data_IF_597818618623
#
_entry.id   IF_597818618623
#
_cell.length_a   1.000
_cell.length_b   1.000
_cell.length_c   1.000
_cell.angle_alpha   90.00
_cell.angle_beta   90.00
_cell.angle_gamma   90.00
#
_symmetry.space_group_name_H-M   'P 1'
#
loop_
_entity.id
_entity.type
_entity.pdbx_description
1 polymer ?
#
# COMPACT_ATOMS: atom_id res chain seq x y z
N UNK A 1 4.84 33.78 -30.11
CA UNK A 1 5.87 33.07 -29.75
C UNK A 1 7.18 32.88 -30.09
N UNK A 2 7.89 33.14 -28.98
CA UNK A 2 9.33 33.03 -29.59
C UNK A 2 10.14 31.95 -29.64
N UNK A 3 11.16 32.01 -30.15
CA UNK A 3 12.06 30.53 -30.59
C UNK A 3 12.44 29.91 -29.17
N UNK A 4 12.80 31.27 -28.05
CA UNK A 4 13.11 30.46 -26.83
C UNK A 4 11.52 29.65 -26.20
N UNK A 5 10.51 30.04 -26.57
CA UNK A 5 8.99 29.65 -25.75
C UNK A 5 8.81 27.85 -27.05
N UNK A 6 9.50 27.86 -28.30
CA UNK A 6 9.50 26.87 -28.92
C UNK A 6 10.18 25.65 -28.50
N UNK A 7 11.68 26.18 -28.20
CA UNK A 7 12.57 25.49 -26.96
C UNK A 7 11.79 24.95 -25.47
N UNK A 8 11.17 25.79 -24.76
CA UNK A 8 11.06 25.42 -23.83
C UNK A 8 9.91 24.48 -23.78
N UNK A 9 9.04 24.72 -24.37
CA UNK A 9 7.81 23.74 -24.93
C UNK A 9 8.33 22.40 -25.48
N UNK A 10 9.18 22.33 -26.23
CA UNK A 10 9.78 21.11 -27.01
C UNK A 10 10.64 20.44 -26.31
N UNK A 11 11.41 21.31 -24.74
CA UNK A 11 11.58 20.41 -23.79
C UNK A 11 10.62 19.87 -22.40
N UNK A 12 9.95 20.32 -22.56
CA UNK A 12 8.52 20.35 -21.75
C UNK A 12 8.14 18.85 -21.80
N UNK A 13 7.70 18.90 -23.75
CA UNK A 13 6.89 17.49 -24.06
C UNK A 13 7.71 16.38 -23.71
N UNK A 14 9.33 16.80 -24.23
CA UNK A 14 10.10 15.60 -24.30
C UNK A 14 10.16 14.76 -22.73
N UNK A 15 10.22 15.84 -21.57
CA UNK A 15 10.07 15.20 -20.38
C UNK A 15 8.37 14.77 -20.11
N UNK A 16 7.86 15.08 -20.59
CA UNK A 16 6.38 14.39 -20.19
C UNK A 16 6.51 13.19 -21.29
N UNK A 17 7.10 13.10 -22.28
CA UNK A 17 7.04 11.87 -22.83
C UNK A 17 8.05 10.88 -22.32
N UNK A 18 8.92 11.15 -21.57
CA UNK A 18 9.64 9.98 -20.59
C UNK A 18 8.26 9.51 -19.56
N UNK A 19 7.49 9.73 -19.47
CA UNK A 19 6.45 9.82 -18.45
C UNK A 19 6.70 9.44 -16.50
N UNK A 20 7.31 10.56 -16.50
CA UNK A 20 7.87 10.60 -15.22
C UNK A 20 6.77 9.84 -14.05
N UNK A 21 7.67 9.74 -12.81
CA UNK A 21 6.83 9.13 -11.90
C UNK A 21 5.91 10.19 -11.41
N UNK A 22 4.45 9.93 -11.42
CA UNK A 22 3.00 10.63 -11.05
C UNK A 22 2.66 10.28 -10.26
N UNK A 23 2.28 10.78 -9.32
CA UNK A 23 1.59 10.85 -7.71
C UNK A 23 0.09 11.13 -8.45
N UNK A 24 -0.51 9.29 -7.39
CA UNK A 24 -1.73 9.76 -8.23
C UNK A 24 -2.68 9.06 -6.98
N UNK A 25 -4.05 9.12 -6.79
CA UNK A 25 -4.66 8.46 -5.96
C UNK A 25 -5.77 7.56 -5.98
N UNK A 26 -6.14 6.46 -5.35
CA UNK A 26 -6.52 5.39 -5.80
C UNK A 26 -8.07 5.35 -4.73
N UNK A 27 -8.44 4.50 -4.57
CA UNK A 27 -10.02 3.94 -3.98
C UNK A 27 -9.74 2.42 -3.90
N UNK A 28 -9.81 1.88 -2.67
CA UNK A 28 -9.62 0.49 -2.39
C UNK A 28 -11.24 0.24 -2.64
N UNK A 29 -11.59 -1.02 -3.63
CA UNK A 29 -13.01 -1.27 -3.96
C UNK A 29 -12.92 -2.23 -3.27
N UNK A 30 -12.49 -3.59 -2.97
CA UNK A 30 -12.43 -4.87 -2.58
C UNK A 30 -11.12 -5.51 -2.35
N UNK A 31 -10.97 -6.03 -1.08
CA UNK A 31 -10.09 -6.92 -0.42
C UNK A 31 -9.69 -8.35 -1.03
N UNK A 32 -10.99 -8.63 -1.27
CA UNK A 32 -10.89 -10.66 -1.67
C UNK A 32 -10.33 -10.68 -2.98
N UNK A 33 -10.85 -9.71 -4.27
CA UNK A 33 -9.83 -9.65 -5.46
C UNK A 33 -9.48 -8.64 -5.84
N UNK A 34 -9.14 -8.21 -4.60
CA UNK A 34 -8.22 -6.63 -4.83
C UNK A 34 -7.91 -6.04 -6.07
N UNK A 35 -8.82 -4.89 -5.95
CA UNK A 35 -9.46 -3.95 -6.87
C UNK A 35 -8.93 -2.71 -6.32
N UNK A 36 -7.98 -1.71 -6.82
CA UNK A 36 -8.00 -0.21 -7.01
C UNK A 36 -8.67 0.13 -7.98
N UNK A 37 -9.30 1.34 -7.67
CA UNK A 37 -10.11 2.58 -8.47
C UNK A 37 -8.82 3.64 -8.63
N UNK A 38 -8.25 3.68 -9.71
CA UNK A 38 -7.61 4.57 -9.69
C UNK A 38 -7.87 6.06 -10.85
N UNK A 39 -7.88 6.95 -10.35
CA UNK A 39 -8.93 8.35 -10.97
C UNK A 39 -10.27 8.28 -10.98
N UNK A 40 -10.84 8.66 -11.95
CA UNK A 40 -12.43 8.54 -12.22
C UNK A 40 -12.73 7.18 -12.91
N UNK A 41 -12.49 7.13 -13.51
CA UNK A 41 -12.57 5.54 -14.74
C UNK A 41 -11.75 4.08 -14.72
N UNK A 42 -10.60 4.29 -13.86
CA UNK A 42 -9.60 3.22 -14.21
C UNK A 42 -10.05 2.27 -13.24
N UNK A 43 -10.30 0.98 -13.19
CA UNK A 43 -10.17 -0.03 -12.52
C UNK A 43 -9.45 -0.71 -12.24
N UNK A 44 -8.40 -1.44 -11.77
CA UNK A 44 -6.86 -2.63 -12.44
C UNK A 44 -6.98 -3.22 -11.04
N UNK A 45 -6.73 -4.53 -11.41
CA UNK A 45 -6.57 -6.02 -10.81
C UNK A 45 -4.87 -6.06 -10.24
N UNK A 46 -4.69 -6.57 -9.06
CA UNK A 46 -4.03 -6.64 -8.41
C UNK A 46 -2.42 -6.65 -9.11
N UNK A 47 -2.36 -7.20 -10.08
CA UNK A 47 -1.29 -7.31 -11.10
C UNK A 47 -0.28 -6.44 -11.25
N UNK A 48 -1.23 -4.86 -11.03
CA UNK A 48 -0.92 -3.88 -11.66
C UNK A 48 -0.32 -3.02 -10.18
N UNK A 49 -0.46 -3.41 -9.26
CA UNK A 49 -0.30 -3.07 -8.24
C UNK A 49 1.22 -3.93 -7.31
N UNK A 50 2.30 -2.81 -6.63
CA UNK A 50 3.31 -2.89 -5.95
C UNK A 50 2.96 -3.23 -4.43
N UNK A 51 2.39 -3.66 -3.36
CA UNK A 51 2.01 -3.77 -2.42
C UNK A 51 2.83 -3.46 -1.33
N UNK A 52 3.60 -2.65 -0.82
CA UNK A 52 4.51 -2.35 0.45
C UNK A 52 3.74 -3.45 1.53
N UNK A 53 5.06 -3.94 2.82
CA UNK A 53 4.85 -5.07 3.64
C UNK A 53 3.80 -4.33 4.70
N UNK A 54 4.06 -3.00 4.82
CA UNK A 54 3.36 -2.13 5.51
C UNK A 54 1.79 -1.47 5.53
N UNK A 55 1.63 -2.03 4.27
CA UNK A 55 0.52 -2.13 4.05
C UNK A 55 -1.09 -3.68 4.04
N UNK A 56 0.08 -4.45 4.43
CA UNK A 56 -0.61 -6.03 4.45
C UNK A 56 -0.97 -6.44 6.44
N UNK A 57 -1.78 -6.78 6.26
CA UNK A 57 -2.45 -6.76 7.77
C UNK A 57 -1.04 -7.91 8.66
N UNK A 58 -1.30 -7.42 9.81
CA UNK A 58 -0.17 -8.05 10.85
C UNK A 58 -0.64 -8.58 11.69
N UNK A 59 -0.62 -9.56 12.26
CA UNK A 59 -0.92 -10.18 13.71
C UNK A 59 0.05 -11.12 14.69
N UNK A 60 0.16 -11.18 15.55
CA UNK A 60 0.73 -11.82 16.36
C UNK A 60 0.15 -12.29 17.28
N UNK A 61 0.57 -13.80 17.44
CA UNK A 61 0.10 -14.95 18.52
C UNK A 61 1.23 -14.60 19.53
N UNK A 62 0.61 -13.98 20.98
CA UNK A 62 1.75 -13.70 21.98
C UNK A 62 1.13 -14.72 22.76
N UNK A 63 2.00 -15.49 23.33
CA UNK A 63 2.88 -16.84 24.17
C UNK A 63 3.61 -15.99 25.54
N UNK A 64 2.67 -15.85 26.71
CA UNK A 64 3.50 -15.73 27.79
C UNK A 64 3.24 -17.10 29.00
N UNK A 65 4.20 -17.38 29.68
CA UNK A 65 4.41 -18.49 30.84
C UNK A 65 4.66 -17.54 32.03
N UNK A 66 4.36 -18.59 33.28
CA UNK A 66 4.19 -17.95 34.26
C UNK A 66 5.06 -18.85 34.79
N UNK A 67 6.65 -18.70 35.73
CA UNK A 67 6.83 -19.64 36.56
C UNK A 67 6.78 -19.09 38.11
N UNK A 68 5.95 -20.25 38.83
CA UNK A 68 5.62 -19.90 40.01
C UNK A 68 6.47 -20.79 40.83
N UNK A 69 7.12 -20.56 41.74
CA UNK A 69 7.89 -20.85 43.00
C UNK A 69 7.06 -21.67 44.22
N UNK A 70 5.97 -21.85 43.95
CA UNK A 70 4.97 -21.88 45.26
C UNK A 70 4.09 -22.97 45.10
N UNK A 71 4.89 -24.78 44.54
CA UNK A 71 4.56 -26.09 44.82
C UNK A 71 3.29 -26.28 44.61
N UNK A 72 2.51 -25.98 43.58
CA UNK A 72 1.50 -26.15 42.59
C UNK A 72 1.23 -26.00 41.53
N UNK A 73 1.66 -26.70 40.28
CA UNK A 73 0.96 -26.56 38.63
C UNK A 73 2.49 -26.02 37.79
N UNK A 74 2.96 -26.52 37.32
CA UNK A 74 4.20 -26.68 36.73
C UNK A 74 3.50 -25.90 35.20
N UNK A 75 4.09 -24.82 34.78
CA UNK A 75 4.20 -24.35 32.96
C UNK A 75 2.34 -24.45 32.42
N UNK A 76 1.91 -23.38 32.84
CA UNK A 76 0.80 -22.98 32.69
C UNK A 76 0.80 -22.34 30.99
N UNK A 77 1.11 -22.76 30.09
CA UNK A 77 0.97 -22.00 28.80
C UNK A 77 -0.44 -21.55 28.82
N UNK A 78 -0.64 -20.14 28.69
CA UNK A 78 -1.61 -19.29 29.01
C UNK A 78 -1.41 -18.60 27.72
N UNK A 79 -1.74 -19.20 26.33
CA UNK A 79 -2.29 -18.95 24.96
C UNK A 79 -2.99 -17.23 25.11
N UNK A 80 -2.70 -15.85 24.93
CA UNK A 80 -3.00 -14.81 24.72
C UNK A 80 -3.76 -14.66 23.51
N UNK A 81 -4.97 -13.92 23.13
CA UNK A 81 -5.31 -14.00 21.82
C UNK A 81 -4.70 -12.95 21.25
N UNK A 82 -4.48 -13.42 19.86
CA UNK A 82 -3.98 -12.91 18.54
C UNK A 82 -4.15 -11.25 18.66
N UNK A 83 -2.95 -9.96 18.38
CA UNK A 83 -3.32 -9.03 18.76
C UNK A 83 -2.87 -8.72 16.70
N UNK A 84 -3.62 -7.83 16.72
CA UNK A 84 -3.92 -7.56 15.47
C UNK A 84 -2.62 -6.05 15.58
N UNK A 85 -1.90 -6.07 14.87
CA UNK A 85 -0.63 -4.35 15.11
C UNK A 85 -1.06 -3.74 13.76
N UNK A 86 -1.44 -4.69 12.57
CA UNK A 86 -2.05 -3.99 11.75
C UNK A 86 -3.26 -4.67 10.90
N UNK A 87 -4.27 -3.28 9.95
CA UNK A 87 -5.59 -4.16 9.55
C UNK A 87 -4.46 -4.49 8.01
N UNK A 88 -3.73 -3.82 7.57
CA UNK A 88 -3.63 -3.53 6.55
C UNK A 88 -4.65 -3.10 5.08
N UNK A 89 -4.54 -2.90 4.04
CA UNK A 89 -5.64 -2.05 3.35
C UNK A 89 -7.08 -3.07 3.63
N UNK A 90 -8.05 -1.77 3.61
CA UNK A 90 -9.49 -2.66 3.97
C UNK A 90 -10.49 -1.52 2.27
N UNK A 91 -11.61 -2.18 2.08
CA UNK A 91 -12.39 -1.34 1.13
C UNK A 91 -12.99 -0.20 1.92
N UNK A 92 -13.21 0.90 0.59
CA UNK A 92 -13.14 2.18 1.00
C UNK A 92 -11.85 3.61 1.37
N UNK A 93 -10.51 2.02 1.95
CA UNK A 93 -9.61 3.13 1.91
C UNK A 93 -8.94 3.77 0.73
N UNK A 94 -8.31 5.41 0.62
CA UNK A 94 -8.27 6.31 -0.06
C UNK A 94 -6.42 6.06 -0.05
N UNK A 95 -5.67 5.40 -0.98
CA UNK A 95 -4.17 5.45 -1.40
C UNK A 95 -3.56 6.06 -2.21
N UNK A 96 -2.42 6.73 -1.95
CA UNK A 96 -1.56 7.25 -2.79
C UNK A 96 -0.76 6.27 -3.46
N UNK A 97 -0.49 6.34 -4.98
CA UNK A 97 -0.01 6.00 -5.63
C UNK A 97 0.80 6.34 -6.21
N UNK A 98 2.43 5.89 -7.04
CA UNK A 98 3.47 6.30 -7.70
C UNK A 98 3.35 5.16 -8.68
N UNK A 99 3.28 6.06 -9.95
CA UNK A 99 3.21 5.21 -11.40
C UNK A 99 4.45 5.04 -11.53
N UNK A 100 5.31 3.71 -11.79
CA UNK A 100 6.48 3.32 -12.30
C UNK A 100 6.70 4.07 -13.84
N UNK A 101 7.89 4.40 -14.37
CA UNK A 101 7.94 4.78 -15.23
C UNK A 101 8.25 3.61 -16.42
N UNK A 102 7.51 4.14 -17.51
CA UNK A 102 7.89 2.54 -18.89
C UNK A 102 6.25 1.61 -18.91
N UNK A 103 5.34 1.91 -18.03
CA UNK A 103 4.72 0.86 -17.57
C UNK A 103 3.25 0.84 -16.98
N UNK A 104 2.15 0.34 -16.32
CA UNK A 104 1.27 0.43 -15.74
C UNK A 104 1.05 0.17 -14.73
N UNK A 105 2.09 -0.02 -13.78
CA UNK A 105 2.29 -0.60 -12.51
C UNK A 105 2.16 0.86 -11.86
N UNK A 106 1.78 0.23 -10.71
CA UNK A 106 1.86 1.70 -9.29
C UNK A 106 2.32 0.63 -8.06
N UNK A 107 2.90 1.60 -7.75
CA UNK A 107 3.47 1.38 -6.01
C UNK A 107 2.62 1.68 -5.55
N UNK A 108 2.20 1.60 -4.64
CA UNK A 108 1.41 1.65 -3.06
C UNK A 108 2.51 2.59 -2.40
N UNK A 109 1.97 4.15 -1.99
CA UNK A 109 2.97 4.42 -1.02
C UNK A 109 2.51 4.36 0.31
N UNK A 110 1.46 4.80 0.48
CA UNK A 110 0.34 4.66 1.74
C UNK A 110 -0.98 4.89 1.66
N UNK A 111 -1.39 4.98 2.61
CA UNK A 111 -3.37 5.05 2.83
C UNK A 111 -3.16 6.89 3.36
N UNK A 112 -4.24 7.45 2.84
CA UNK A 112 -4.57 8.51 3.33
C UNK A 112 -5.64 9.00 4.10
N UNK A 113 -5.64 9.64 5.40
CA UNK A 113 -5.99 9.57 6.29
C UNK A 113 -7.46 10.60 6.29
#
# INVERSE_FOLDING_TARGET
MGMIDTIKKASMGAIGSSNPVNILFGEVLSTDDFKIKVDQKLVLDRDFFIIPESLIRYVIGLKHTHDYKDNSITNLDTALDEIVIREGLKPGDKVLLLRVQGGQQFVILDKVV
#
